data_IF_229339625856
#
_entry.id   IF_229339625856
#
_cell.length_a   1.000
_cell.length_b   1.000
_cell.length_c   1.000
_cell.angle_alpha   90.00
_cell.angle_beta   90.00
_cell.angle_gamma   90.00
#
_symmetry.space_group_name_H-M   'P 1'
#
loop_
_entity.id
_entity.type
_entity.pdbx_description
1 polymer ?
#
# COMPACT_ATOMS: atom_id res chain seq x y z
N UNK A 1 -5.86 -21.51 11.84
CA UNK A 1 -6.79 -21.14 11.85
C UNK A 1 -6.93 -19.99 11.39
N UNK A 2 -6.77 -18.93 11.98
CA UNK A 2 -6.11 -17.05 11.87
C UNK A 2 -5.34 -17.14 10.18
N UNK A 3 -4.40 -18.26 9.68
CA UNK A 3 -4.02 -17.44 8.33
C UNK A 3 -4.69 -17.56 7.61
N UNK A 4 -5.82 -18.92 7.06
CA UNK A 4 -6.55 -19.14 6.19
C UNK A 4 -7.89 -18.78 6.36
N UNK A 5 -7.89 -17.80 7.34
CA UNK A 5 -9.26 -16.75 7.33
C UNK A 5 -8.72 -14.71 6.56
N UNK A 6 -7.79 -15.04 6.93
CA UNK A 6 -6.88 -13.93 6.38
C UNK A 6 -6.51 -14.03 4.86
N UNK A 7 -6.19 -15.17 4.46
CA UNK A 7 -5.81 -15.40 2.47
C UNK A 7 -7.52 -15.08 2.12
N UNK A 8 -8.21 -15.77 2.38
CA UNK A 8 -9.56 -15.62 2.04
C UNK A 8 -10.27 -14.31 2.13
N UNK A 9 -9.91 -13.67 3.24
CA UNK A 9 -10.73 -11.91 3.35
C UNK A 9 -10.05 -10.84 2.49
N UNK A 10 -8.26 -11.33 2.29
CA UNK A 10 -7.59 -10.36 1.89
C UNK A 10 -7.38 -11.47 0.50
N UNK A 11 -8.16 -11.48 -0.25
CA UNK A 11 -7.63 -12.37 -1.66
C UNK A 11 -8.10 -11.34 -2.51
N UNK A 12 -8.28 -10.60 -2.33
CA UNK A 12 -8.46 -8.82 -3.52
C UNK A 12 -7.12 -8.41 -3.21
N UNK A 13 -6.08 -8.23 -1.72
CA UNK A 13 -5.13 -7.68 -2.28
C UNK A 13 -4.31 -8.30 -2.76
N UNK A 14 -3.18 -7.59 -3.98
CA UNK A 14 -1.72 -7.81 -4.18
C UNK A 14 -1.13 -8.75 -3.18
N UNK A 15 -0.84 -9.79 -3.97
CA UNK A 15 0.07 -11.56 -3.22
C UNK A 15 1.27 -10.34 -1.72
N UNK A 16 2.01 -9.63 -2.32
CA UNK A 16 2.98 -8.78 -1.17
C UNK A 16 2.04 -8.25 -0.16
N UNK A 17 1.04 -7.67 -0.52
CA UNK A 17 0.69 -6.96 0.74
C UNK A 17 0.04 -7.95 1.38
N UNK A 18 -0.99 -8.95 0.81
CA UNK A 18 -1.50 -10.08 1.49
C UNK A 18 -0.65 -10.85 2.37
N UNK A 19 0.72 -11.39 2.00
CA UNK A 19 1.87 -11.37 2.71
C UNK A 19 2.48 -10.60 3.86
N UNK A 20 1.93 -9.16 3.81
CA UNK A 20 2.55 -8.36 4.96
C UNK A 20 1.55 -8.27 6.08
N UNK A 21 -0.08 -8.68 5.34
CA UNK A 21 -1.39 -8.70 7.00
C UNK A 21 -1.55 -9.77 7.71
N UNK A 22 -1.03 -11.08 6.78
CA UNK A 22 -0.56 -12.07 7.39
C UNK A 22 0.75 -12.30 8.34
N UNK A 23 1.45 -11.87 7.96
CA UNK A 23 2.58 -11.45 8.85
C UNK A 23 2.26 -10.54 9.81
N UNK A 24 1.41 -9.51 10.06
CA UNK A 24 0.73 -9.03 11.09
C UNK A 24 -0.26 -9.64 12.28
N UNK A 25 -1.12 -10.22 11.58
CA UNK A 25 -1.88 -11.25 12.22
C UNK A 25 -1.01 -12.02 12.83
N UNK A 26 -0.45 -12.63 12.17
CA UNK A 26 0.33 -13.74 12.55
C UNK A 26 1.32 -13.27 13.74
N UNK A 27 2.00 -12.31 14.03
CA UNK A 27 2.74 -11.72 15.29
C UNK A 27 1.29 -11.07 16.25
N UNK A 28 0.48 -11.03 15.86
CA UNK A 28 -0.75 -10.52 17.17
C UNK A 28 -0.95 -11.36 17.24
N UNK A 29 -1.40 -12.52 16.73
CA UNK A 29 -1.64 -14.30 17.69
C UNK A 29 -0.36 -14.77 18.73
N UNK A 30 0.57 -14.49 18.21
CA UNK A 30 2.15 -14.74 18.75
C UNK A 30 2.36 -13.86 19.89
N UNK A 31 1.45 -12.79 20.72
CA UNK A 31 1.20 -11.66 21.65
C UNK A 31 2.99 -11.09 21.20
N UNK A 32 3.44 -10.83 20.19
CA UNK A 32 4.39 -9.98 19.91
C UNK A 32 3.84 -8.29 19.14
N UNK A 33 3.07 -8.07 18.72
CA UNK A 33 2.28 -7.07 18.27
C UNK A 33 0.69 -7.33 18.75
N UNK A 34 0.39 -5.98 19.49
CA UNK A 34 -0.89 -5.73 20.08
C UNK A 34 -2.11 -5.57 18.67
N UNK A 35 -2.96 -5.59 19.88
CA UNK A 35 -4.18 -5.70 18.27
C UNK A 35 -4.92 -4.01 17.89
N UNK A 36 -4.27 -3.32 18.51
CA UNK A 36 -4.42 -2.25 17.80
C UNK A 36 -3.17 -1.70 16.78
N UNK A 37 -2.52 -1.88 17.06
CA UNK A 37 -1.17 -1.87 16.06
C UNK A 37 -1.32 -2.86 15.07
N UNK A 38 -1.86 -3.97 15.09
CA UNK A 38 -2.18 -4.57 14.09
C UNK A 38 -3.36 -4.36 13.29
N UNK A 39 -4.38 -3.60 13.83
CA UNK A 39 -5.28 -3.33 13.00
C UNK A 39 -4.88 -2.10 12.15
N UNK A 40 -4.27 -1.20 12.86
CA UNK A 40 -3.64 0.05 12.35
C UNK A 40 -2.81 -0.31 10.79
N UNK A 41 -2.06 -1.41 11.00
CA UNK A 41 -1.03 -1.93 9.80
C UNK A 41 -2.51 -2.39 8.82
N UNK A 42 -2.87 -2.81 9.28
CA UNK A 42 -4.09 -3.88 8.16
C UNK A 42 -4.74 -2.46 7.46
N UNK A 43 -5.25 -1.61 7.94
CA UNK A 43 -6.14 -0.61 7.61
C UNK A 43 -4.91 0.16 6.89
N UNK A 44 -4.25 0.08 7.12
CA UNK A 44 -3.10 1.10 6.23
C UNK A 44 -2.26 0.43 5.10
N UNK A 45 -2.70 -0.77 5.14
CA UNK A 45 -2.56 -1.56 3.67
C UNK A 45 -3.65 -2.00 3.13
N UNK A 46 -4.92 -1.74 3.84
CA UNK A 46 -5.75 -1.97 2.57
C UNK A 46 -6.05 -0.36 2.11
N UNK A 47 -5.88 0.67 2.82
CA UNK A 47 -6.38 2.37 2.09
C UNK A 47 -4.89 2.17 1.28
N UNK A 48 -3.85 2.04 0.98
CA UNK A 48 -2.91 1.84 -0.16
C UNK A 48 -2.76 1.21 -1.05
N UNK A 49 -4.11 0.05 -1.02
CA UNK A 49 -4.73 -0.28 -1.82
C UNK A 49 -5.36 0.10 -2.89
N UNK A 50 -6.01 1.53 -2.55
CA UNK A 50 -6.68 2.23 -3.62
C UNK A 50 -6.39 2.63 -4.78
N UNK A 51 -4.88 3.11 -4.84
CA UNK A 51 -4.41 3.86 -6.18
C UNK A 51 -4.42 3.24 -7.32
N UNK A 52 -5.17 3.67 -8.34
CA UNK A 52 -5.04 3.52 -9.58
C UNK A 52 -4.36 4.08 -10.60
N UNK A 53 -3.94 3.98 -12.26
CA UNK A 53 -3.65 4.65 -13.21
C UNK A 53 -4.20 6.20 -12.95
N UNK A 54 -3.48 7.15 -12.85
CA UNK A 54 -4.23 8.58 -13.47
C UNK A 54 -4.38 9.18 -12.05
N UNK A 55 -4.12 8.59 -10.70
CA UNK A 55 -4.55 9.33 -9.52
C UNK A 55 -2.90 9.92 -10.03
N UNK A 56 -2.94 11.66 -9.27
CA UNK A 56 -2.19 12.36 -8.45
C UNK A 56 -1.88 12.27 -7.39
N UNK A 57 -0.13 12.04 -7.25
CA UNK A 57 0.21 11.63 -6.12
C UNK A 57 1.70 12.36 -5.82
N UNK A 58 2.15 12.75 -4.84
CA UNK A 58 3.18 13.34 -4.05
C UNK A 58 3.86 12.54 -2.99
N UNK A 59 5.02 12.61 -3.09
CA UNK A 59 5.81 11.61 -1.72
C UNK A 59 5.45 12.19 -0.66
N UNK A 60 5.84 11.91 0.72
CA UNK A 60 5.24 12.23 1.97
C UNK A 60 5.91 13.77 2.50
N UNK A 61 6.61 14.29 1.86
CA UNK A 61 7.98 15.34 2.19
C UNK A 61 6.61 16.63 1.28
N UNK A 62 5.81 16.41 0.00
CA UNK A 62 5.45 17.33 -0.61
C UNK A 62 6.17 17.87 -1.74
N UNK A 63 7.39 17.52 -1.96
CA UNK A 63 8.60 18.52 -2.54
C UNK A 63 8.39 17.50 -4.15
N UNK A 64 8.28 16.46 -4.04
CA UNK A 64 8.07 15.35 -6.04
C UNK A 64 6.68 15.00 -5.72
N UNK A 65 6.09 15.21 -6.42
CA UNK A 65 4.47 15.14 -7.13
C UNK A 65 4.62 14.84 -8.89
N UNK A 66 3.37 13.75 -8.87
CA UNK A 66 3.38 12.91 -10.48
C UNK A 66 2.17 12.61 -10.24
N UNK A 67 2.15 11.62 -11.54
CA UNK A 67 0.29 10.74 -11.87
C UNK A 67 1.07 9.26 -11.63
N UNK A 68 0.26 8.39 -10.79
CA UNK A 68 0.68 6.82 -10.86
C UNK A 68 -0.24 6.50 -12.10
N UNK A 69 1.42 5.62 -12.98
CA UNK A 69 1.29 5.22 -14.47
C UNK A 69 0.54 4.02 -14.12
N UNK A 70 0.69 3.06 -13.46
CA UNK A 70 0.60 1.68 -13.16
C UNK A 70 0.77 0.96 -11.46
N UNK A 71 0.05 0.28 -11.29
CA UNK A 71 -0.13 -0.76 -10.34
C UNK A 71 0.86 -1.61 -10.70
N UNK A 72 2.07 -2.38 -9.82
CA UNK A 72 2.96 -3.77 -10.34
C UNK A 72 1.92 -4.67 -9.41
N UNK A 73 2.17 -6.02 -10.16
CA UNK A 73 2.14 -7.28 -9.68
C UNK A 73 1.81 -7.41 -8.17
N UNK A 74 3.06 -7.12 -7.51
CA UNK A 74 3.83 -7.08 -6.26
C UNK A 74 2.59 -5.85 -5.48
N UNK A 75 2.23 -4.95 -5.89
CA UNK A 75 1.37 -4.00 -5.32
C UNK A 75 1.93 -2.57 -5.07
N UNK A 76 3.65 -2.50 -5.50
CA UNK A 76 3.99 -0.98 -5.79
C UNK A 76 4.01 -0.29 -7.26
N UNK A 77 3.93 1.17 -6.70
CA UNK A 77 3.39 2.03 -8.12
C UNK A 77 4.70 2.52 -8.81
N UNK A 78 4.33 2.24 -10.37
CA UNK A 78 5.15 2.90 -11.20
C UNK A 78 4.51 4.35 -11.32
N UNK A 79 5.17 5.58 -11.08
CA UNK A 79 5.00 6.69 -11.06
C UNK A 79 5.45 7.83 -12.08
N UNK A 80 5.26 8.67 -12.66
CA UNK A 80 6.08 9.68 -13.55
C UNK A 80 5.94 11.07 -12.52
N UNK A 81 7.12 11.37 -12.70
CA UNK A 81 7.45 12.55 -11.89
C UNK A 81 7.99 14.14 -12.78
N UNK A 82 6.62 15.04 -12.24
CA UNK A 82 6.36 16.23 -12.83
C UNK A 82 7.69 17.05 -12.98
N UNK A 83 7.44 17.64 -14.59
CA UNK A 83 8.97 18.22 -14.94
C UNK A 83 10.37 17.70 -15.63
N UNK A 84 10.33 16.97 -14.99
CA UNK A 84 11.78 15.47 -15.07
C UNK A 84 11.19 14.29 -16.08
N UNK A 85 10.05 13.90 -16.17
CA UNK A 85 9.02 12.96 -16.83
C UNK A 85 10.08 11.46 -16.31
N UNK A 86 10.62 11.52 -15.45
CA UNK A 86 11.07 10.03 -14.45
C UNK A 86 10.55 9.56 -13.89
N UNK A 87 10.51 8.43 -14.31
CA UNK A 87 9.40 7.08 -13.82
C UNK A 87 10.23 6.14 -12.42
N UNK A 88 9.58 6.37 -11.72
CA UNK A 88 9.82 5.81 -10.20
C UNK A 88 9.00 5.06 -9.99
N UNK A 89 9.78 3.75 -9.04
CA UNK A 89 8.91 2.75 -8.36
C UNK A 89 8.52 3.06 -6.51
N UNK A 90 7.88 3.13 -6.19
CA UNK A 90 7.42 3.32 -4.87
C UNK A 90 6.63 2.76 -4.17
N UNK A 91 6.88 2.52 -3.32
CA UNK A 91 5.46 1.73 -1.90
C UNK A 91 4.74 2.79 -1.66
N UNK A 92 3.34 2.42 -2.29
CA UNK A 92 2.28 3.26 -1.90
C UNK A 92 1.79 4.29 -0.56
N UNK A 93 2.71 3.20 0.25
CA UNK A 93 2.83 4.18 1.54
C UNK A 93 3.82 5.51 2.16
N UNK A 94 4.54 5.36 0.37
CA UNK A 94 5.36 6.69 0.08
C UNK A 94 5.15 7.87 -0.14
N UNK A 95 3.77 7.65 -0.77
CA UNK A 95 3.31 8.61 -1.64
C UNK A 95 1.85 9.05 -1.09
N UNK A 96 1.42 10.00 -1.59
CA UNK A 96 -0.09 10.46 -0.76
C UNK A 96 -0.90 11.48 -2.02
N UNK A 97 -1.83 10.60 -1.74
CA UNK A 97 -2.55 10.81 -3.34
C UNK A 97 -3.17 12.38 -2.91
N UNK A 98 -3.05 13.62 -4.01
CA UNK A 98 -3.41 14.76 -4.26
C UNK A 98 -4.81 14.60 -4.46
N UNK A 99 -5.59 15.16 -3.62
CA UNK A 99 -7.23 15.62 -4.14
C UNK A 99 -7.12 16.39 -5.15
N UNK A 100 -8.33 15.72 -6.08
CA UNK A 100 -8.73 16.60 -7.47
C UNK A 100 -8.99 17.65 -7.16
N UNK A 101 -8.68 19.06 -7.07
CA UNK A 101 -9.38 20.02 -7.37
C UNK A 101 -10.56 20.14 -7.80
#
# INVERSE_FOLDING_TARGET
MGRTIVDVVFAELPTSRRREVISAVAHCIAGVLDRESMVEIVESLCAAAEFKPGDRVKTLRGTTRGVVVRVLDDGRLLWKVDGTGAELIALPEGLIREASA
#
